data_IF_648835389368
#
_entry.id   IF_648835389368
#
_cell.length_a   1.000
_cell.length_b   1.000
_cell.length_c   1.000
_cell.angle_alpha   90.00
_cell.angle_beta   90.00
_cell.angle_gamma   90.00
#
_symmetry.space_group_name_H-M   'P 1'
#
loop_
_entity.id
_entity.type
_entity.pdbx_description
1 polymer ?
#
# COMPACT_ATOMS: atom_id res chain seq x y z
N UNK A 1 21.14 71.13 -16.74
CA UNK A 1 20.54 70.66 -18.09
C UNK A 1 21.43 69.47 -19.06
N UNK A 2 20.80 68.28 -18.47
CA UNK A 2 21.20 66.84 -19.24
C UNK A 2 20.97 66.00 -19.18
N UNK A 3 19.51 65.64 -20.57
CA UNK A 3 18.76 64.39 -20.62
C UNK A 3 19.18 63.47 -20.74
N UNK A 4 19.55 62.80 -19.54
CA UNK A 4 19.70 61.06 -19.52
C UNK A 4 18.93 60.21 -20.65
N UNK A 5 18.97 59.69 -21.61
CA UNK A 5 17.94 58.72 -22.41
C UNK A 5 17.33 57.82 -22.23
N UNK A 6 16.48 57.58 -22.42
CA UNK A 6 15.42 56.47 -21.73
C UNK A 6 15.88 54.85 -22.42
N UNK A 7 17.05 54.54 -22.83
CA UNK A 7 17.22 53.82 -23.73
C UNK A 7 18.28 52.54 -23.19
N UNK A 8 18.58 52.82 -21.85
CA UNK A 8 19.09 51.68 -21.34
C UNK A 8 18.38 49.92 -20.11
N UNK A 9 17.31 50.11 -20.58
CA UNK A 9 16.54 49.11 -20.22
C UNK A 9 15.72 48.40 -20.94
N UNK A 10 16.01 47.79 -21.98
CA UNK A 10 15.76 47.00 -22.68
C UNK A 10 16.65 45.78 -22.74
N UNK A 11 18.03 45.59 -22.25
CA UNK A 11 18.45 44.35 -22.15
C UNK A 11 18.24 43.47 -21.11
N UNK A 12 17.64 43.35 -19.77
CA UNK A 12 17.28 42.26 -19.29
C UNK A 12 16.49 41.66 -20.12
N UNK A 13 16.84 40.85 -20.26
CA UNK A 13 15.28 39.80 -20.56
C UNK A 13 15.03 39.05 -19.45
N UNK A 14 13.68 39.50 -19.01
CA UNK A 14 12.84 38.80 -18.18
C UNK A 14 12.41 37.47 -19.09
N UNK A 15 13.18 36.67 -18.90
CA UNK A 15 12.92 34.80 -18.85
C UNK A 15 12.12 35.22 -18.43
N UNK A 16 10.44 34.24 -18.66
CA UNK A 16 9.21 34.11 -18.08
C UNK A 16 9.63 33.20 -17.32
N UNK A 17 9.70 33.64 -15.55
CA UNK A 17 9.68 32.90 -14.85
C UNK A 17 9.45 30.94 -14.85
N UNK A 18 10.29 30.11 -14.38
CA UNK A 18 10.33 28.89 -14.76
C UNK A 18 8.89 28.88 -13.98
N UNK A 19 7.90 27.94 -15.08
CA UNK A 19 6.27 27.87 -14.12
C UNK A 19 6.59 26.41 -13.55
N UNK A 20 6.04 27.14 -12.01
CA UNK A 20 6.31 25.60 -10.68
C UNK A 20 6.28 24.61 -11.03
N UNK A 21 6.78 23.94 -11.26
CA UNK A 21 6.65 22.31 -11.26
C UNK A 21 4.91 21.98 -10.86
N UNK A 22 4.52 21.54 -11.69
CA UNK A 22 2.96 21.21 -11.26
C UNK A 22 3.00 19.83 -10.34
N UNK A 23 2.02 19.65 -9.45
CA UNK A 23 1.90 18.89 -8.44
C UNK A 23 1.92 17.58 -8.81
N UNK A 24 2.00 17.14 -10.37
CA UNK A 24 2.02 15.79 -11.33
C UNK A 24 3.42 15.47 -11.30
N UNK A 25 4.49 16.55 -11.48
CA UNK A 25 5.66 16.58 -11.79
C UNK A 25 6.25 16.16 -10.37
N UNK A 26 6.22 16.24 -9.47
CA UNK A 26 7.50 16.91 -8.41
C UNK A 26 7.43 15.21 -7.59
N UNK A 27 8.52 15.36 -6.70
CA UNK A 27 8.70 13.78 -5.97
C UNK A 27 7.93 13.81 -4.72
N UNK A 28 7.54 12.54 -4.10
CA UNK A 28 7.12 12.14 -3.04
C UNK A 28 7.33 12.95 -1.68
N UNK A 29 9.22 13.63 -1.75
CA UNK A 29 9.88 14.26 -0.77
C UNK A 29 9.20 15.75 -0.61
N UNK A 30 9.13 16.24 -2.42
CA UNK A 30 8.70 17.49 -2.49
C UNK A 30 7.28 17.98 -2.07
N UNK A 31 6.26 16.74 -2.52
CA UNK A 31 4.82 16.47 -1.83
C UNK A 31 4.70 16.87 -0.63
N UNK A 32 5.77 16.21 0.01
CA UNK A 32 5.37 16.18 1.88
C UNK A 32 5.95 16.80 1.89
N UNK A 33 7.20 17.88 1.77
CA UNK A 33 6.97 19.80 2.33
C UNK A 33 6.35 20.28 1.24
N UNK A 34 5.63 20.25 1.01
CA UNK A 34 4.72 21.34 0.10
C UNK A 34 3.69 20.80 1.03
N UNK A 35 3.09 19.43 1.35
CA UNK A 35 1.68 19.21 2.26
C UNK A 35 1.74 19.90 3.67
N UNK A 36 3.30 20.02 4.61
CA UNK A 36 3.64 20.30 5.41
C UNK A 36 3.62 21.87 5.30
N UNK A 37 3.29 22.23 4.47
CA UNK A 37 3.11 24.19 3.77
C UNK A 37 1.84 24.94 3.29
N UNK A 38 1.88 25.68 2.91
CA UNK A 38 0.57 26.47 2.41
C UNK A 38 -0.66 25.79 1.13
N UNK A 39 0.06 24.49 0.57
CA UNK A 39 -0.21 23.88 0.00
C UNK A 39 -0.86 22.56 0.53
N UNK A 40 -0.81 22.50 1.52
CA UNK A 40 -1.33 21.32 2.08
C UNK A 40 -1.89 20.31 1.75
N UNK A 41 -3.40 21.01 1.80
CA UNK A 41 -4.53 19.80 0.84
C UNK A 41 -4.05 19.47 -0.28
N UNK A 42 -3.69 20.15 -1.21
CA UNK A 42 -3.16 20.16 -2.91
C UNK A 42 -2.24 18.57 -3.08
N UNK A 43 -1.17 19.17 -2.34
CA UNK A 43 0.28 18.44 -2.34
C UNK A 43 -0.08 17.17 -1.60
N UNK A 44 -1.01 17.00 -0.62
CA UNK A 44 -1.41 15.78 0.15
C UNK A 44 -2.40 14.91 -0.84
N UNK A 45 -3.23 15.51 -1.63
CA UNK A 45 -4.31 14.85 -2.34
C UNK A 45 -3.24 14.53 -3.78
N UNK A 46 -2.46 14.76 -3.87
CA UNK A 46 -1.57 14.28 -5.10
C UNK A 46 -1.06 13.18 -4.57
N UNK A 47 -0.86 12.73 -3.17
CA UNK A 47 -0.17 12.07 -2.37
C UNK A 47 -0.97 10.82 -2.43
N UNK A 48 -2.36 11.27 -2.24
CA UNK A 48 -3.11 10.26 -2.32
C UNK A 48 -3.34 9.56 -3.10
N UNK A 49 -3.53 10.52 -4.50
CA UNK A 49 -3.87 9.85 -5.75
C UNK A 49 -2.68 8.56 -6.02
N UNK A 50 -1.77 8.54 -5.86
CA UNK A 50 -0.53 8.16 -6.30
C UNK A 50 -0.49 6.93 -5.25
N UNK A 51 -0.66 6.95 -4.10
CA UNK A 51 -0.29 5.57 -3.23
C UNK A 51 -1.69 4.70 -2.85
N UNK A 52 -3.02 5.79 -3.35
CA UNK A 52 -4.20 4.75 -2.66
C UNK A 52 -4.30 3.64 -3.15
N UNK A 53 -4.02 2.92 -4.53
CA UNK A 53 -4.40 2.10 -5.29
C UNK A 53 -3.58 0.61 -4.70
N UNK A 54 -2.26 0.70 -4.04
CA UNK A 54 -0.75 0.28 -3.78
C UNK A 54 -1.85 -0.19 -1.80
N UNK A 55 -1.83 1.42 -1.43
CA UNK A 55 -2.26 1.03 -0.31
C UNK A 55 -3.65 -0.10 0.19
N UNK A 56 -4.57 -0.14 -0.94
CA UNK A 56 -5.94 -0.77 -1.11
C UNK A 56 -5.43 -1.73 -1.47
N UNK A 57 -4.56 -2.11 -2.30
CA UNK A 57 -4.00 -3.83 -2.55
C UNK A 57 -3.13 -4.22 -1.52
N UNK A 58 -2.56 -3.78 -1.08
CA UNK A 58 -1.83 -4.61 0.15
C UNK A 58 -2.98 -4.19 1.35
N UNK A 59 -4.10 -3.61 2.00
CA UNK A 59 -5.35 -4.14 2.94
C UNK A 59 -6.22 -5.16 2.18
N UNK A 60 -6.64 -5.06 0.86
CA UNK A 60 -7.46 -6.29 0.38
C UNK A 60 -6.73 -7.54 0.59
N UNK A 61 -5.87 -7.72 0.19
CA UNK A 61 -4.47 -8.71 0.45
C UNK A 61 -4.57 -9.09 2.07
N UNK A 62 -4.33 -8.63 3.24
CA UNK A 62 -4.26 -8.81 4.58
C UNK A 62 -5.74 -9.48 5.00
N UNK A 63 -6.87 -8.25 4.33
CA UNK A 63 -8.14 -8.70 5.02
C UNK A 63 -8.55 -9.61 4.13
N UNK A 64 -8.89 -10.21 3.06
CA UNK A 64 -9.20 -10.45 2.32
C UNK A 64 -10.93 -10.25 1.95
N UNK A 65 -11.39 -9.24 2.62
CA UNK A 65 -12.47 -8.14 2.43
C UNK A 65 -12.54 -7.49 1.44
N UNK A 66 -13.35 -6.57 0.40
CA UNK A 66 -13.22 -5.67 -0.50
C UNK A 66 -13.68 -4.48 0.32
N UNK A 67 -14.66 -4.22 1.36
CA UNK A 67 -15.49 -3.34 1.73
C UNK A 67 -14.50 -3.02 2.36
N UNK A 68 -13.98 -3.84 4.00
CA UNK A 68 -13.23 -3.85 4.87
C UNK A 68 -11.89 -3.19 4.47
N UNK A 69 -11.32 -3.75 3.42
CA UNK A 69 -9.95 -2.93 2.32
C UNK A 69 -10.16 -1.20 2.26
N UNK A 70 -11.42 -0.80 1.93
CA UNK A 70 -11.71 0.30 1.51
C UNK A 70 -12.16 1.27 2.81
N UNK A 71 -12.29 0.52 4.11
CA UNK A 71 -12.58 1.30 5.27
C UNK A 71 -11.35 1.55 5.74
N UNK A 72 -10.61 0.24 5.84
CA UNK A 72 -9.25 0.21 6.46
C UNK A 72 -8.80 2.01 5.53
N UNK A 73 -8.58 1.75 4.30
CA UNK A 73 -7.62 3.02 3.32
C UNK A 73 -8.10 4.06 3.89
N UNK A 74 -9.39 4.47 4.19
CA UNK A 74 -9.84 5.46 4.44
C UNK A 74 -9.15 6.16 5.73
N UNK A 75 -8.79 5.11 6.81
CA UNK A 75 -8.32 5.47 7.83
C UNK A 75 -7.28 5.71 7.70
N UNK A 76 -6.20 4.67 7.33
CA UNK A 76 -4.81 5.11 6.81
C UNK A 76 -4.71 6.48 6.24
N UNK A 77 -5.36 6.36 5.41
CA UNK A 77 -4.99 8.33 4.72
C UNK A 77 -5.33 9.23 5.78
N UNK A 78 -6.59 8.94 6.41
CA UNK A 78 -6.83 9.83 7.45
C UNK A 78 -5.52 10.20 8.76
N UNK A 79 -5.26 9.10 8.92
CA UNK A 79 -3.86 9.19 9.51
C UNK A 79 -2.92 9.02 9.42
N UNK A 80 -2.28 9.10 8.06
CA UNK A 80 -1.35 9.56 7.16
C UNK A 80 -1.33 11.69 7.34
N UNK A 81 -2.92 11.66 6.77
CA UNK A 81 -2.57 13.24 6.75
C UNK A 81 -2.59 13.78 7.92
N UNK A 82 -3.26 13.60 9.12
CA UNK A 82 -3.27 14.04 10.80
C UNK A 82 -1.77 13.74 10.85
N UNK A 83 -0.56 13.05 10.65
CA UNK A 83 0.97 12.51 10.99
C UNK A 83 1.68 13.24 10.17
N UNK A 84 1.40 13.82 8.98
CA UNK A 84 2.44 14.08 7.74
C UNK A 84 3.58 15.27 8.58
N UNK A 85 2.97 16.17 9.02
CA UNK A 85 3.50 16.73 9.94
C UNK A 85 4.52 16.34 11.17
N UNK A 86 4.14 15.28 11.38
CA UNK A 86 5.63 14.56 12.25
C UNK A 86 6.46 13.47 11.46
N UNK A 87 6.25 13.92 9.92
CA UNK A 87 6.99 12.43 9.16
C UNK A 87 8.29 13.36 8.79
N UNK A 88 9.79 12.82 9.55
CA UNK A 88 10.45 13.43 9.04
C UNK A 88 11.57 13.32 8.05
N UNK A 89 10.90 12.38 7.35
CA UNK A 89 11.80 12.19 5.82
C UNK A 89 13.07 10.91 6.41
N UNK A 90 12.89 10.09 6.81
CA UNK A 90 14.21 8.89 7.63
C UNK A 90 13.71 8.09 6.57
N UNK A 91 12.39 7.75 6.16
CA UNK A 91 12.17 6.12 5.42
C UNK A 91 11.38 7.13 3.87
N UNK A 92 11.05 6.54 3.00
CA UNK A 92 10.24 6.58 2.02
C UNK A 92 8.85 6.83 2.40
N UNK A 93 8.30 7.85 1.51
CA UNK A 93 6.67 7.93 2.09
C UNK A 93 5.92 6.99 2.39
N UNK A 94 6.01 5.96 1.14
CA UNK A 94 5.15 4.88 0.87
C UNK A 94 5.99 3.87 1.77
N UNK A 95 7.22 3.86 2.60
CA UNK A 95 7.11 2.79 3.38
C UNK A 95 6.94 3.37 4.63
N UNK A 96 6.80 4.61 5.11
CA UNK A 96 6.36 5.22 6.17
C UNK A 96 4.36 4.91 6.42
N UNK A 97 3.80 4.92 4.58
CA UNK A 97 2.13 4.64 4.68
C UNK A 97 2.08 3.45 4.59
N UNK A 98 2.88 2.54 4.63
CA UNK A 98 2.54 0.89 5.07
C UNK A 98 2.68 0.34 5.91
N UNK A 99 3.59 1.28 6.88
CA UNK A 99 3.83 0.98 8.29
C UNK A 99 2.08 1.53 9.26
N UNK A 100 1.49 2.67 8.68
CA UNK A 100 0.44 2.77 9.02
C UNK A 100 -0.56 1.74 8.56
N UNK A 101 -0.58 1.71 7.16
CA UNK A 101 -1.85 0.58 6.96
C UNK A 101 -1.62 -0.75 7.63
N UNK A 102 -0.56 -1.06 7.74
CA UNK A 102 -0.16 -2.47 8.64
C UNK A 102 -0.94 -2.40 10.13
N UNK A 103 -0.60 -1.36 10.42
CA UNK A 103 -1.04 -1.22 12.07
C UNK A 103 -2.40 -0.65 12.35
N UNK A 104 -2.96 0.11 11.20
CA UNK A 104 -4.52 -0.33 10.71
C UNK A 104 -5.08 -1.78 10.73
N UNK A 105 -4.58 -2.40 10.23
CA UNK A 105 -5.47 -3.82 9.63
C UNK A 105 -4.70 -4.38 11.05
N UNK A 106 -3.70 -4.59 11.61
CA UNK A 106 -3.52 -5.22 12.77
C UNK A 106 -4.43 -4.77 14.25
N UNK A 107 -4.81 -3.46 14.63
CA UNK A 107 -5.54 -2.63 15.35
C UNK A 107 -6.78 -3.63 15.10
N UNK A 108 -7.49 -3.17 13.97
CA UNK A 108 -8.97 -4.01 13.29
C UNK A 108 -8.65 -5.38 13.96
N UNK A 109 -7.89 -6.10 13.21
CA UNK A 109 -7.83 -7.43 13.66
C UNK A 109 -7.98 -8.05 15.34
N UNK A 110 -7.13 -7.35 16.03
CA UNK A 110 -6.96 -7.01 17.79
C UNK A 110 -8.43 -6.75 17.67
N UNK A 111 -9.20 -5.86 17.79
CA UNK A 111 -10.65 -5.50 18.12
C UNK A 111 -11.72 -6.30 17.99
N UNK A 112 -11.60 -7.72 16.41
CA UNK A 112 -12.10 -8.17 16.14
C UNK A 112 -12.47 -9.63 17.19
N UNK A 113 -11.24 -10.01 17.57
CA UNK A 113 -10.69 -10.96 18.16
C UNK A 113 -11.37 -10.83 19.44
N UNK A 114 -10.92 -9.58 20.27
CA UNK A 114 -11.76 -8.96 21.55
C UNK A 114 -13.22 -9.02 21.44
N UNK A 115 -13.84 -8.72 20.85
CA UNK A 115 -15.24 -8.59 20.60
C UNK A 115 -15.62 -10.41 20.76
N UNK A 116 -15.13 -11.08 19.53
CA UNK A 116 -15.58 -12.48 19.48
C UNK A 116 -15.17 -13.39 20.75
N UNK A 117 -13.96 -13.00 21.59
CA UNK A 117 -14.02 -13.53 23.06
C UNK A 117 -14.90 -12.81 23.86
N UNK A 118 -15.64 -12.28 23.50
CA UNK A 118 -16.39 -11.77 24.92
C UNK A 118 -17.64 -13.27 24.57
N UNK A 119 -18.24 -13.36 26.23
CA UNK A 119 -19.65 -14.15 26.10
C UNK A 119 -20.46 -13.71 25.80
N UNK A 120 -21.58 -14.59 25.32
CA UNK A 120 -22.44 -14.84 24.05
C UNK A 120 -23.22 -14.14 24.70
N UNK A 121 -23.78 -12.74 23.25
CA UNK A 121 -24.51 -11.56 23.64
C UNK A 121 -24.88 -10.49 22.62
N UNK A 122 -23.46 -10.76 22.01
CA UNK A 122 -23.06 -9.65 20.80
C UNK A 122 -22.40 -10.49 19.71
N UNK A 123 -23.33 -10.51 18.87
CA UNK A 123 -23.22 -11.16 17.48
C UNK A 123 -22.34 -9.72 16.59
N UNK A 124 -21.29 -10.78 16.84
CA UNK A 124 -19.91 -9.95 15.96
C UNK A 124 -19.90 -10.57 14.62
N UNK A 125 -20.90 -10.07 13.84
CA UNK A 125 -20.92 -10.97 12.60
C UNK A 125 -19.70 -11.21 12.22
N UNK A 126 -18.96 -12.42 12.08
CA UNK A 126 -17.90 -13.26 11.92
C UNK A 126 -18.14 -13.09 9.94
N UNK A 127 -18.21 -12.31 9.11
CA UNK A 127 -17.95 -12.65 7.82
C UNK A 127 -16.84 -13.35 7.67
N UNK A 128 -17.32 -14.10 7.33
CA UNK A 128 -16.12 -14.98 6.14
C UNK A 128 -15.71 -14.42 5.00
N UNK A 129 -14.74 -14.58 5.05
CA UNK A 129 -13.79 -13.55 3.22
C UNK A 129 -14.15 -13.74 2.36
N UNK A 130 -15.43 -13.37 2.06
CA UNK A 130 -15.79 -13.04 0.39
C UNK A 130 -14.76 -12.86 -0.46
N UNK A 131 -14.67 -14.28 -1.04
CA UNK A 131 -13.28 -13.80 -1.90
C UNK A 131 -13.43 -12.70 -3.52
N UNK A 132 -14.12 -12.06 -2.86
CA UNK A 132 -14.41 -10.82 -4.28
C UNK A 132 -13.27 -10.51 -5.40
N UNK A 133 -12.61 -11.27 -5.49
CA UNK A 133 -11.36 -10.71 -6.56
C UNK A 133 -12.32 -10.90 -7.92
N UNK A 134 -11.99 -10.05 -8.41
CA UNK A 134 -12.65 -9.22 -9.83
C UNK A 134 -12.61 -10.10 -10.66
N UNK A 135 -13.16 -10.31 -11.63
CA UNK A 135 -13.40 -11.78 -12.86
C UNK A 135 -12.46 -11.14 -13.85
N UNK A 136 -11.87 -10.33 -14.03
CA UNK A 136 -11.61 -9.09 -15.16
C UNK A 136 -9.71 -9.84 -15.13
N UNK A 137 -9.35 -10.77 -14.00
CA UNK A 137 -7.81 -10.61 -14.03
C UNK A 137 -7.21 -11.65 -14.63
N UNK A 138 -6.18 -12.16 -15.53
CA UNK A 138 -5.47 -13.82 -15.86
C UNK A 138 -5.87 -14.63 -15.15
N UNK A 139 -6.10 -15.78 -15.55
CA UNK A 139 -6.27 -16.75 -14.02
C UNK A 139 -5.18 -17.05 -13.90
N UNK A 140 -4.07 -17.32 -14.10
CA UNK A 140 -3.03 -17.01 -13.35
C UNK A 140 -2.21 -15.66 -12.35
N UNK A 141 -2.62 -14.86 -12.41
CA UNK A 141 -2.43 -13.64 -11.43
C UNK A 141 -3.86 -13.81 -10.32
N UNK A 142 -5.28 -14.28 -10.59
CA UNK A 142 -5.87 -15.28 -9.54
C UNK A 142 -5.43 -15.80 -8.69
N UNK A 143 -5.06 -17.19 -9.33
CA UNK A 143 -4.47 -18.50 -8.63
C UNK A 143 -3.92 -17.57 -7.94
N UNK A 144 -2.17 -17.25 -7.96
CA UNK A 144 -1.45 -16.11 -7.28
C UNK A 144 -2.14 -15.44 -6.01
N UNK A 145 -3.28 -14.80 -5.97
CA UNK A 145 -4.19 -13.90 -5.36
C UNK A 145 -4.84 -15.09 -4.21
N UNK A 146 -4.92 -16.07 -4.24
CA UNK A 146 -5.94 -17.27 -3.96
C UNK A 146 -4.99 -18.01 -2.90
N UNK A 147 -3.42 -18.50 -3.95
CA UNK A 147 -2.64 -19.17 -3.07
C UNK A 147 -1.94 -18.15 -1.83
N UNK A 148 -2.05 -16.65 -2.43
CA UNK A 148 -1.47 -15.58 -0.85
C UNK A 148 -2.45 -15.07 -0.16
N UNK A 149 -3.79 -15.49 -0.42
CA UNK A 149 -5.03 -15.47 0.23
C UNK A 149 -4.82 -16.67 1.74
N UNK A 150 -4.13 -17.59 1.02
CA UNK A 150 -4.23 -19.22 1.86
C UNK A 150 -3.18 -19.31 3.09
N UNK A 151 -2.25 -18.10 2.88
CA UNK A 151 -0.94 -17.68 3.59
C UNK A 151 -1.55 -17.48 4.66
N UNK A 152 -0.77 -17.72 5.62
CA UNK A 152 -1.11 -17.38 7.45
C UNK A 152 -0.33 -15.77 6.96
N UNK A 153 -0.67 -14.97 8.12
CA UNK A 153 -1.13 -13.92 7.75
C UNK A 153 0.55 -13.04 8.02
N UNK A 154 1.35 -13.49 8.70
CA UNK A 154 2.80 -13.15 9.04
C UNK A 154 3.65 -13.58 7.73
N UNK A 155 3.36 -13.98 7.05
CA UNK A 155 3.64 -14.97 5.77
C UNK A 155 3.15 -13.93 4.58
N UNK A 156 1.94 -14.00 4.72
CA UNK A 156 0.84 -12.86 3.88
C UNK A 156 1.56 -11.52 3.66
N UNK A 157 1.55 -10.67 4.59
CA UNK A 157 2.20 -9.45 4.85
C UNK A 157 3.46 -9.34 4.06
N UNK A 158 4.34 -10.03 4.73
CA UNK A 158 6.37 -10.20 4.32
C UNK A 158 6.08 -10.31 2.46
N UNK A 159 5.14 -11.18 1.90
CA UNK A 159 4.98 -11.76 0.57
C UNK A 159 4.36 -10.89 0.00
N UNK A 160 3.30 -10.01 0.15
CA UNK A 160 3.01 -8.79 -0.47
C UNK A 160 3.41 -8.00 -0.44
N UNK A 161 4.49 -7.08 0.85
CA UNK A 161 5.03 -6.18 0.71
C UNK A 161 6.29 -6.35 -0.20
N UNK A 162 6.73 -7.66 -0.23
CA UNK A 162 8.40 -7.34 -0.91
C UNK A 162 7.89 -8.24 -2.38
N UNK A 163 6.74 -9.05 -2.93
CA UNK A 163 6.86 -9.09 -4.27
C UNK A 163 5.83 -8.33 -5.15
N UNK A 164 5.02 -7.59 -4.49
CA UNK A 164 3.87 -6.81 -4.74
C UNK A 164 3.76 -5.29 -4.95
N UNK A 165 4.72 -5.08 -3.66
CA UNK A 165 5.05 -3.47 -3.51
C UNK A 165 6.29 -3.12 -3.38
N UNK A 166 7.30 -3.75 -3.94
CA UNK A 166 8.89 -3.54 -4.17
C UNK A 166 9.61 -3.55 -3.55
N UNK A 167 8.91 -4.11 -1.93
CA UNK A 167 9.34 -3.09 -0.13
C UNK A 167 10.95 -3.96 -0.32
N UNK A 168 11.69 -3.68 0.12
CA UNK A 168 13.30 -3.89 0.63
C UNK A 168 13.40 -4.67 1.98
N UNK A 169 14.09 -5.71 2.26
CA UNK A 169 14.01 -6.09 3.57
C UNK A 169 13.57 -5.61 4.91
N UNK A 170 14.89 -4.65 4.57
CA UNK A 170 15.09 -3.57 5.79
C UNK A 170 13.88 -3.26 6.59
N UNK A 171 13.44 -2.14 4.99
CA UNK A 171 11.88 -1.25 5.26
C UNK A 171 11.05 -2.40 5.93
N UNK A 172 10.87 -3.62 5.19
CA UNK A 172 9.77 -4.72 5.70
C UNK A 172 9.82 -5.34 6.88
N UNK A 173 10.90 -4.72 7.80
CA UNK A 173 11.50 -5.08 9.17
C UNK A 173 11.00 -4.02 10.04
N UNK A 174 11.15 -2.70 9.45
CA UNK A 174 10.65 -1.65 9.74
C UNK A 174 8.98 -1.86 9.67
N UNK A 175 8.45 -1.47 8.76
CA UNK A 175 6.92 -1.58 8.25
C UNK A 175 6.34 -2.56 9.68
N UNK A 176 6.64 -3.97 9.37
CA UNK A 176 6.26 -5.02 10.14
C UNK A 176 6.94 -4.81 11.77
N UNK A 177 7.40 -4.41 12.21
CA UNK A 177 8.43 -4.11 13.15
C UNK A 177 8.99 -5.68 13.71
N UNK A 178 9.51 -6.49 12.89
CA UNK A 178 10.41 -7.28 13.35
C UNK A 178 11.81 -7.84 13.17
N UNK A 179 12.42 -8.61 13.39
CA UNK A 179 13.93 -8.33 13.09
C UNK A 179 14.13 -8.90 11.67
N UNK A 180 14.81 -8.39 10.94
CA UNK A 180 15.09 -8.72 9.69
C UNK A 180 15.61 -10.40 9.44
N UNK A 181 16.38 -11.09 10.21
CA UNK A 181 16.19 -12.18 10.41
C UNK A 181 14.83 -12.89 9.93
N UNK A 182 14.18 -12.22 10.80
CA UNK A 182 12.43 -13.20 10.74
C UNK A 182 11.43 -12.79 9.30
N UNK A 183 11.85 -11.74 8.26
CA UNK A 183 11.82 -11.42 7.13
C UNK A 183 12.24 -12.20 6.27
N UNK A 184 13.75 -12.63 6.19
CA UNK A 184 14.05 -13.87 5.54
C UNK A 184 13.40 -15.38 6.06
N UNK A 185 13.35 -15.40 7.35
CA UNK A 185 12.84 -16.68 7.34
C UNK A 185 11.14 -16.64 6.79
N UNK A 186 10.71 -15.76 6.97
CA UNK A 186 9.01 -15.70 6.78
C UNK A 186 8.91 -15.96 5.26
N UNK A 187 9.65 -15.07 4.66
CA UNK A 187 10.15 -15.39 3.06
C UNK A 187 10.58 -16.53 2.33
N UNK A 188 10.99 -17.28 3.06
CA UNK A 188 11.65 -18.50 2.80
C UNK A 188 10.47 -19.28 2.85
N UNK A 189 9.76 -19.57 4.34
CA UNK A 189 8.53 -20.19 4.51
C UNK A 189 7.99 -20.03 3.47
N UNK A 190 6.90 -19.02 2.88
CA UNK A 190 6.03 -18.53 2.67
C UNK A 190 6.37 -19.27 1.03
N UNK A 191 7.38 -18.78 0.64
CA UNK A 191 7.94 -19.56 -0.81
C UNK A 191 7.56 -20.92 -1.30
N UNK A 192 8.22 -21.14 0.19
CA UNK A 192 8.06 -22.93 0.32
C UNK A 192 6.09 -23.24 0.09
N UNK A 193 5.23 -22.77 1.32
CA UNK A 193 3.44 -22.83 1.42
C UNK A 193 3.47 -22.75 -0.17
N UNK A 194 3.73 -21.38 -1.01
CA UNK A 194 3.27 -20.78 -1.87
C UNK A 194 3.03 -21.72 -3.50
N UNK A 195 4.59 -22.49 -3.46
CA UNK A 195 4.86 -23.86 -4.20
C UNK A 195 4.01 -24.98 -3.91
N UNK A 196 3.97 -25.24 -2.21
CA UNK A 196 3.20 -26.47 -2.24
C UNK A 196 1.63 -25.93 -3.06
N UNK A 197 1.00 -25.21 -2.53
CA UNK A 197 -0.25 -24.84 -3.33
C UNK A 197 -0.50 -24.40 -4.68
N UNK A 198 0.87 -24.14 -5.41
CA UNK A 198 0.85 -23.83 -6.93
C UNK A 198 1.24 -25.31 -7.61
N UNK A 199 1.28 -26.34 -7.06
CA UNK A 199 2.18 -27.40 -7.62
C UNK A 199 0.69 -28.41 -7.53
N UNK A 200 -0.28 -28.37 -6.48
CA UNK A 200 -1.66 -29.07 -5.98
C UNK A 200 -2.47 -28.47 -7.25
N UNK A 201 -2.80 -27.56 -8.00
CA UNK A 201 -3.16 -26.89 -9.17
C UNK A 201 -2.77 -27.70 -10.19
N UNK A 202 -1.79 -27.97 -10.24
CA UNK A 202 -1.10 -28.38 -12.02
C UNK A 202 -1.86 -29.64 -12.26
N UNK A 203 -1.96 -30.70 -10.97
CA UNK A 203 -2.08 -31.95 -11.20
C UNK A 203 -3.94 -31.87 -11.23
N UNK A 204 -4.38 -31.06 -10.35
CA UNK A 204 -6.00 -30.86 -10.84
C UNK A 204 -6.58 -30.75 -11.92
N UNK A 205 -5.53 -29.75 -13.06
CA UNK A 205 -6.05 -29.59 -14.41
C UNK A 205 -5.79 -30.40 -15.12
N UNK A 206 -5.00 -31.03 -15.15
CA UNK A 206 -4.39 -32.22 -16.23
C UNK A 206 -5.62 -33.68 -15.68
N UNK A 207 -6.72 -33.83 -14.26
CA UNK A 207 -7.37 -35.05 -13.91
C UNK A 207 -8.83 -34.51 -14.98
N UNK A 208 -9.28 -33.49 -15.24
CA UNK A 208 -10.74 -33.21 -15.56
C UNK A 208 -10.51 -32.93 -17.23
N UNK A 209 -9.01 -33.18 -17.67
CA UNK A 209 -9.02 -33.44 -19.25
C UNK A 209 -9.38 -35.10 -19.76
N UNK A 210 -9.35 -35.57 -19.01
CA UNK A 210 -9.01 -37.31 -19.15
C UNK A 210 -10.33 -38.26 -19.33
N UNK A 211 -11.49 -37.49 -18.97
CA UNK A 211 -13.14 -38.19 -18.70
C UNK A 211 -13.63 -37.45 -19.79
N UNK A 212 -13.72 -37.67 -21.26
CA UNK A 212 -14.23 -37.07 -22.21
C UNK A 212 -14.06 -38.12 -23.40
N UNK A 213 -13.79 -39.64 -23.12
CA UNK A 213 -13.98 -40.32 -24.49
C UNK A 213 -14.73 -41.50 -24.50
#
# INVERSE_FOLDING_TARGET
MSKLSASALTWFGFGRAPKAPSLADCTDEDLVTRASQREGDRAFAELLRRHQGKVRGLLLRLAGDRTLADDLAQEVFLRAYRGLHGFEGRARFSTWLYRIAYNVYLNHRTRVRELAALPEGFEAGAMAPENSLSANRSDLRRDLDVAIAALPDRYRAVVTLYYLEDVSYPEIADILDIPLGTVKTHLHRAKRLLREHLHGWGDTSASEAEVDV
#
